data_IF_838775279702
#
_entry.id   IF_838775279702
#
_cell.length_a   1.000
_cell.length_b   1.000
_cell.length_c   1.000
_cell.angle_alpha   90.00
_cell.angle_beta   90.00
_cell.angle_gamma   90.00
#
_symmetry.space_group_name_H-M   'P 1'
#
loop_
_entity.id
_entity.type
_entity.pdbx_description
1 polymer ?
#
# COMPACT_ATOMS: atom_id res chain seq x y z
N UNK A 1 9.98 -2.93 -11.17
CA UNK A 1 9.23 -2.51 -10.13
C UNK A 1 8.00 -2.48 -10.06
N UNK A 2 7.17 -3.47 -9.30
CA UNK A 2 5.77 -3.76 -9.92
C UNK A 2 5.13 -3.15 -8.82
N UNK A 3 4.42 -1.69 -9.47
CA UNK A 3 3.60 -1.09 -8.48
C UNK A 3 2.51 -2.33 -7.59
N UNK A 4 2.61 -1.50 -6.47
CA UNK A 4 2.11 -1.89 -5.44
C UNK A 4 0.34 -2.28 -5.74
N UNK A 5 -0.28 -1.50 -6.85
CA UNK A 5 -1.91 -1.43 -7.16
C UNK A 5 -1.66 -2.62 -7.78
N UNK A 6 -0.56 -3.51 -8.48
CA UNK A 6 -0.52 -4.79 -8.98
C UNK A 6 -1.05 -5.84 -7.89
N UNK A 7 -0.33 -5.56 -6.73
CA UNK A 7 0.19 -6.72 -6.41
C UNK A 7 -1.24 -6.97 -5.01
N UNK A 8 -2.22 -5.88 -5.10
CA UNK A 8 -3.56 -5.97 -4.44
C UNK A 8 -4.95 -6.06 -5.32
N UNK A 9 -4.58 -6.35 -6.62
CA UNK A 9 -5.28 -6.86 -7.68
C UNK A 9 -5.45 -7.93 -8.37
N UNK A 10 -4.09 -9.02 -8.16
CA UNK A 10 -3.81 -10.02 -8.58
C UNK A 10 -4.39 -10.88 -7.80
N UNK A 11 -5.45 -11.26 -7.79
CA UNK A 11 -5.25 -12.76 -6.64
C UNK A 11 -4.73 -14.32 -7.02
N UNK A 12 -3.80 -14.49 -6.35
CA UNK A 12 -3.61 -16.36 -6.46
C UNK A 12 -4.32 -16.56 -4.53
N UNK A 13 -4.94 -17.41 -4.84
CA UNK A 13 -5.24 -17.67 -3.27
C UNK A 13 -4.59 -18.84 -2.85
N UNK A 14 -4.00 -18.42 -1.57
CA UNK A 14 -3.57 -19.44 -0.43
C UNK A 14 -3.61 -19.41 0.52
N UNK A 15 -4.83 -17.90 1.38
CA UNK A 15 -5.00 -17.79 2.90
C UNK A 15 -5.71 -16.46 2.66
N UNK A 16 -7.04 -16.44 2.54
CA UNK A 16 -7.72 -15.50 3.29
C UNK A 16 -8.30 -15.27 4.52
N UNK A 17 -7.69 -14.36 5.06
CA UNK A 17 -8.28 -13.92 6.40
C UNK A 17 -8.78 -12.51 6.08
N UNK A 18 -10.15 -13.12 6.11
CA UNK A 18 -10.91 -11.93 6.30
C UNK A 18 -10.94 -11.60 7.50
N UNK A 19 -10.33 -10.48 7.94
CA UNK A 19 -10.61 -9.85 9.55
C UNK A 19 -11.61 -8.60 9.57
N UNK A 20 -12.79 -8.87 10.47
CA UNK A 20 -13.97 -7.59 9.96
C UNK A 20 -13.70 -7.04 11.62
N UNK A 21 -13.65 -5.53 11.44
CA UNK A 21 -13.01 -4.87 12.80
C UNK A 21 -14.39 -3.92 12.45
N UNK A 22 -15.17 -3.87 13.80
CA UNK A 22 -17.12 -3.63 13.94
C UNK A 22 -17.07 -2.18 12.66
N UNK A 23 -17.89 -2.00 12.06
CA UNK A 23 -18.79 -0.60 11.62
C UNK A 23 -18.02 0.00 10.50
N UNK A 24 -17.29 -0.76 9.58
CA UNK A 24 -16.80 0.25 8.18
C UNK A 24 -16.95 -1.13 7.43
N UNK A 25 -17.35 -1.29 6.41
CA UNK A 25 -17.16 -2.15 4.95
C UNK A 25 -15.94 -1.90 4.10
N UNK A 26 -14.93 -1.93 4.83
CA UNK A 26 -13.95 -1.72 4.38
C UNK A 26 -12.89 -3.15 4.01
N UNK A 27 -13.28 -4.29 3.17
CA UNK A 27 -12.55 -5.47 3.24
C UNK A 27 -11.67 -5.07 3.08
N UNK A 28 -10.55 -5.57 4.33
CA UNK A 28 -9.02 -5.54 3.59
C UNK A 28 -8.72 -7.16 3.45
N UNK A 29 -8.53 -6.76 2.33
CA UNK A 29 -7.27 -8.07 1.75
C UNK A 29 -6.16 -7.94 2.03
N UNK A 30 -6.00 -9.85 2.82
CA UNK A 30 -4.37 -9.59 2.49
C UNK A 30 -3.79 -10.57 1.87
N UNK A 31 -2.48 -10.73 1.85
CA UNK A 31 -1.62 -11.92 1.34
C UNK A 31 -0.22 -11.82 1.97
N UNK A 32 0.02 -13.48 2.12
CA UNK A 32 1.23 -13.58 2.71
C UNK A 32 2.12 -14.53 1.92
N UNK A 33 3.45 -14.41 2.14
CA UNK A 33 4.26 -15.80 1.40
C UNK A 33 5.30 -15.73 2.60
N UNK A 34 5.43 -17.22 2.96
CA UNK A 34 6.32 -18.00 3.64
C UNK A 34 7.13 -18.21 2.88
N UNK A 35 8.20 -18.88 3.44
CA UNK A 35 9.17 -19.36 2.70
C UNK A 35 10.05 -20.62 3.85
N UNK A 36 9.64 -21.71 3.15
CA UNK A 36 10.05 -23.29 3.41
C UNK A 36 11.71 -22.94 4.68
N UNK A 37 11.67 -23.47 5.78
CA UNK A 37 12.78 -23.37 6.72
C UNK A 37 13.52 -21.87 6.89
N UNK A 38 12.55 -20.67 6.91
CA UNK A 38 12.53 -19.67 7.57
C UNK A 38 11.65 -19.13 8.07
N UNK A 39 12.20 -18.37 9.53
CA UNK A 39 10.84 -18.13 10.39
C UNK A 39 10.74 -16.51 10.34
N UNK A 40 9.25 -16.21 9.89
CA UNK A 40 8.82 -15.06 9.62
C UNK A 40 7.99 -15.55 8.58
N UNK A 41 7.51 -14.46 7.34
CA UNK A 41 6.79 -13.99 6.49
C UNK A 41 7.61 -12.88 5.91
N UNK A 42 7.99 -13.38 4.83
CA UNK A 42 8.64 -12.72 3.78
C UNK A 42 8.15 -11.48 2.90
N UNK A 43 6.68 -11.97 2.47
CA UNK A 43 6.21 -10.41 2.15
C UNK A 43 4.65 -10.79 3.13
N UNK A 44 4.11 -9.02 3.55
CA UNK A 44 3.03 -9.89 4.79
C UNK A 44 1.97 -8.45 3.69
N UNK A 45 1.52 -8.19 2.90
CA UNK A 45 0.72 -7.12 2.28
C UNK A 45 -0.61 -7.30 3.03
N UNK A 46 -1.12 -6.10 2.82
CA UNK A 46 -2.52 -5.86 3.62
C UNK A 46 -2.83 -4.76 2.44
N UNK A 47 -3.89 -4.64 2.13
CA UNK A 47 -4.27 -3.43 1.30
C UNK A 47 -6.07 -3.16 2.16
N UNK A 48 -6.31 -1.90 2.46
CA UNK A 48 -7.23 -1.07 2.78
C UNK A 48 -8.15 -0.05 1.28
N UNK A 49 -9.62 -0.33 1.67
CA UNK A 49 -10.57 0.37 1.01
C UNK A 49 -11.68 1.61 1.45
N UNK A 50 -11.94 1.76 0.24
CA UNK A 50 -12.86 2.97 1.10
C UNK A 50 -14.12 2.20 1.04
N UNK A 51 -15.14 3.24 1.17
CA UNK A 51 -16.42 2.24 0.58
C UNK A 51 -17.11 2.51 -0.50
N UNK A 52 -16.60 2.66 -1.40
CA UNK A 52 -16.55 2.99 -2.85
C UNK A 52 -16.00 2.43 -3.52
N UNK A 53 -14.47 1.25 -2.88
CA UNK A 53 -13.80 -0.25 -3.37
C UNK A 53 -12.33 0.89 -3.93
N UNK A 54 -12.04 1.59 -3.43
CA UNK A 54 -10.88 2.40 -4.11
C UNK A 54 -9.82 1.88 -3.28
N UNK A 55 -8.41 2.06 -3.29
CA UNK A 55 -7.66 1.22 -2.80
C UNK A 55 -6.62 2.64 -1.94
N UNK A 56 -7.26 2.79 -0.55
CA UNK A 56 -6.80 4.05 0.42
C UNK A 56 -5.37 3.28 0.76
N UNK A 57 -4.48 2.67 1.05
CA UNK A 57 -3.57 1.97 1.17
C UNK A 57 -3.17 0.15 0.79
N UNK A 58 -1.71 0.37 0.13
CA UNK A 58 -1.10 -0.93 0.79
C UNK A 58 0.29 -0.96 1.14
N UNK A 59 0.02 -1.84 2.14
CA UNK A 59 1.12 -2.18 3.32
C UNK A 59 1.74 -3.08 3.16
N UNK A 60 3.07 -3.55 2.98
CA UNK A 60 3.45 -4.72 3.06
C UNK A 60 4.67 -4.63 4.51
N UNK A 61 4.30 -5.38 5.74
CA UNK A 61 4.98 -5.41 6.63
C UNK A 61 5.80 -6.78 7.18
N UNK A 62 6.50 -7.40 6.36
CA UNK A 62 7.37 -8.92 6.22
C UNK A 62 7.87 -8.50 7.92
N UNK A 63 7.60 -10.19 8.12
CA UNK A 63 8.31 -10.36 9.82
C UNK A 63 9.24 -11.51 9.58
N UNK A 64 9.89 -12.22 8.49
CA UNK A 64 11.19 -12.52 8.07
C UNK A 64 12.44 -11.80 8.50
N UNK A 65 13.66 -12.13 8.35
CA UNK A 65 14.69 -11.27 8.82
C UNK A 65 15.92 -12.13 8.05
N UNK A 66 16.44 -11.28 7.42
CA UNK A 66 18.44 -11.19 6.88
C UNK A 66 19.10 -11.63 8.27
N UNK A 67 19.26 -12.81 8.70
CA UNK A 67 20.45 -12.58 9.97
C UNK A 67 19.61 -12.62 11.11
N UNK A 68 20.13 -10.56 11.66
CA UNK A 68 19.65 -10.07 12.79
C UNK A 68 18.12 -8.98 11.57
N UNK A 69 19.13 -8.47 11.34
CA UNK A 69 17.80 -7.45 10.43
C UNK A 69 16.74 -7.91 10.12
N UNK A 70 15.79 -6.74 10.35
CA UNK A 70 13.92 -7.00 10.07
C UNK A 70 13.94 -6.36 8.03
N UNK A 71 13.39 -7.41 7.56
CA UNK A 71 13.21 -6.84 6.37
C UNK A 71 12.34 -4.94 6.14
N UNK A 72 12.55 -4.41 5.18
CA UNK A 72 12.03 -3.43 4.94
C UNK A 72 10.40 -3.20 4.51
N UNK A 73 9.74 -2.44 5.53
CA UNK A 73 8.96 -2.23 5.41
C UNK A 73 8.08 -1.22 4.21
N UNK A 74 6.81 -1.29 3.84
CA UNK A 74 6.59 -0.45 3.23
C UNK A 74 5.09 0.06 3.34
N UNK A 75 4.28 1.26 3.41
CA UNK A 75 3.02 1.99 2.90
C UNK A 75 2.50 2.83 1.90
N UNK A 76 2.22 1.99 0.97
CA UNK A 76 1.63 2.95 -0.22
C UNK A 76 0.43 3.61 -0.01
N UNK A 77 0.27 4.71 0.11
CA UNK A 77 -1.08 5.47 0.05
C UNK A 77 -1.60 6.14 -1.01
N UNK A 78 -2.77 6.18 -1.06
CA UNK A 78 -3.59 6.92 -2.40
C UNK A 78 -4.46 7.72 -1.76
N UNK A 79 -4.65 8.74 -2.58
CA UNK A 79 -5.58 9.71 -2.52
C UNK A 79 -6.77 10.09 -4.10
N UNK A 80 -8.00 9.90 -3.99
CA UNK A 80 -8.76 9.88 -4.74
C UNK A 80 -9.63 11.30 -4.93
N UNK A 81 -10.52 12.01 -5.82
CA UNK A 81 -11.46 12.96 -6.21
C UNK A 81 -12.43 11.82 -5.76
N UNK A 82 -13.55 12.95 -5.86
CA UNK A 82 -14.99 12.48 -5.91
C UNK A 82 -15.36 11.94 -7.56
N UNK A 83 -14.94 11.46 -8.39
CA UNK A 83 -15.01 11.03 -9.74
C UNK A 83 -14.05 9.58 -9.48
N UNK A 84 -13.90 9.41 -8.28
CA UNK A 84 -12.68 7.78 -8.05
C UNK A 84 -11.27 8.10 -8.86
N UNK A 85 -10.70 9.58 -9.26
CA UNK A 85 -9.42 9.37 -9.79
C UNK A 85 -8.13 9.39 -9.12
N UNK A 86 -7.30 9.09 -9.18
CA UNK A 86 -6.36 9.19 -8.91
C UNK A 86 -5.86 10.29 -8.57
N UNK A 87 -5.79 10.67 -7.93
CA UNK A 87 -4.72 12.21 -7.58
C UNK A 87 -3.41 12.50 -6.79
N UNK A 88 -2.93 11.52 -5.63
CA UNK A 88 -2.01 11.76 -5.32
C UNK A 88 -1.42 9.96 -5.14
N UNK A 89 -0.20 9.41 -4.75
CA UNK A 89 0.13 8.67 -4.73
C UNK A 89 1.71 8.94 -4.21
N UNK A 90 1.95 8.07 -2.55
CA UNK A 90 3.10 8.07 -2.02
C UNK A 90 3.31 6.66 -0.97
N UNK A 91 4.74 6.89 -0.47
CA UNK A 91 4.73 5.77 0.85
C UNK A 91 4.77 6.44 1.47
N UNK A 92 3.99 6.69 2.64
CA UNK A 92 4.39 6.98 4.06
C UNK A 92 5.22 6.57 5.10
N UNK A 93 5.84 7.68 5.63
CA UNK A 93 6.83 7.08 6.22
C UNK A 93 6.24 6.92 8.14
N UNK A 94 5.31 6.29 8.18
CA UNK A 94 4.28 5.77 9.26
C UNK A 94 3.62 4.83 8.57
N UNK A 95 3.84 3.70 8.90
CA UNK A 95 3.17 2.44 8.93
C UNK A 95 2.07 1.97 9.46
N UNK A 96 1.51 3.24 9.79
CA UNK A 96 -0.35 3.08 10.65
C UNK A 96 -1.23 4.60 9.67
N UNK A 97 -0.40 5.22 9.38
CA UNK A 97 -1.15 6.51 8.68
C UNK A 97 -0.89 6.42 6.84
N UNK A 98 -1.74 7.21 6.39
CA UNK A 98 -2.06 7.53 5.36
C UNK A 98 -2.23 9.42 5.03
N UNK A 99 -1.91 9.67 6.19
CA UNK A 99 -1.89 11.76 5.99
C UNK A 99 -1.55 11.70 4.99
N UNK A 100 -1.60 12.61 4.38
CA UNK A 100 -1.22 13.16 2.54
C UNK A 100 0.10 14.39 3.33
N UNK A 101 1.08 13.60 3.18
CA UNK A 101 2.30 14.62 3.15
C UNK A 101 2.39 16.28 2.34
N UNK A 102 3.22 16.83 3.22
CA UNK A 102 2.98 18.41 3.09
C UNK A 102 4.59 18.50 2.77
N UNK A 103 5.39 17.85 3.11
CA UNK A 103 7.00 17.92 2.62
C UNK A 103 7.39 16.53 2.19
N UNK A 104 8.90 16.34 1.87
CA UNK A 104 9.07 15.43 1.24
C UNK A 104 9.66 14.68 3.02
N UNK A 105 9.84 15.50 4.04
CA UNK A 105 10.16 14.06 5.01
C UNK A 105 9.03 13.45 5.74
N UNK A 106 8.16 13.49 5.55
CA UNK A 106 7.03 12.78 5.59
C UNK A 106 7.05 11.26 4.70
N UNK A 107 7.75 10.91 3.43
CA UNK A 107 7.86 10.18 2.54
C UNK A 107 8.63 9.59 3.17
N UNK A 108 8.55 8.31 3.50
CA UNK A 108 9.42 7.11 4.14
C UNK A 108 9.02 5.42 3.29
N UNK A 109 9.29 4.69 4.30
CA UNK A 109 9.00 3.19 3.66
C UNK A 109 10.86 2.40 2.54
N UNK A 110 10.65 1.26 2.32
CA UNK A 110 11.41 0.80 1.68
C UNK A 110 11.33 1.56 0.44
N UNK A 111 11.05 2.21 -0.28
CA UNK A 111 10.89 2.42 -1.83
C UNK A 111 10.08 4.10 -1.94
N UNK A 112 10.82 5.03 -1.49
CA UNK A 112 10.04 6.04 -1.27
C UNK A 112 9.75 7.15 -2.46
N UNK A 113 8.85 6.84 -2.24
CA UNK A 113 7.92 7.92 -3.40
C UNK A 113 7.02 9.09 -3.73
N UNK A 114 6.62 10.01 -3.93
CA UNK A 114 5.58 10.77 -4.11
C UNK A 114 5.52 11.63 -5.12
N UNK A 115 4.08 11.18 -5.49
CA UNK A 115 3.61 11.75 -7.15
C UNK A 115 1.91 12.29 -6.63
N UNK A 116 2.05 13.44 -6.88
CA UNK A 116 1.07 14.40 -6.78
C UNK A 116 0.42 13.85 -8.61
N UNK A 117 -0.85 13.95 -8.93
CA UNK A 117 -1.46 13.88 -10.28
C UNK A 117 -2.03 14.67 -10.37
N UNK A 118 -2.20 15.45 -11.46
CA UNK A 118 -3.20 16.19 -12.26
C UNK A 118 -3.49 16.10 -13.58
N UNK A 119 -5.10 15.97 -13.41
CA UNK A 119 -5.83 15.41 -15.16
C UNK A 119 -5.92 16.88 -15.95
N UNK A 120 -5.17 16.58 -16.83
CA UNK A 120 -5.77 17.57 -17.62
C UNK A 120 -5.94 16.90 -18.90
N UNK A 121 -6.33 18.42 -20.08
CA UNK A 121 -7.11 17.84 -21.38
C UNK A 121 -6.35 16.80 -22.08
N UNK A 122 -4.99 16.07 -22.03
CA UNK A 122 -4.54 15.21 -22.40
C UNK A 122 -4.43 13.97 -21.62
N UNK A 123 -4.57 14.08 -20.45
CA UNK A 123 -4.91 12.66 -19.81
C UNK A 123 -4.09 13.38 -18.11
N UNK A 124 -3.84 11.83 -17.08
CA UNK A 124 -3.16 11.92 -16.11
C UNK A 124 -1.50 12.67 -16.41
N UNK A 125 -1.51 13.10 -16.35
CA UNK A 125 0.35 13.94 -15.34
C UNK A 125 0.93 13.70 -14.30
N UNK A 126 1.65 12.75 -14.07
CA UNK A 126 2.44 13.18 -12.75
C UNK A 126 3.38 14.17 -12.94
N UNK A 127 3.74 14.65 -11.74
CA UNK A 127 4.49 15.52 -11.47
C UNK A 127 5.63 14.83 -10.56
N UNK A 128 6.77 14.58 -10.47
CA UNK A 128 8.12 13.87 -9.68
C UNK A 128 8.65 15.24 -9.53
N UNK A 129 8.70 15.04 -7.70
CA UNK A 129 9.30 15.96 -6.98
C UNK A 129 10.84 15.42 -6.82
#
# INVERSE_FOLDING_TARGET
MANARFCCLIGVPERVVAGWQDRARAVARSRALDREQVTGTDLAMRCAYDDAGNVISAKDQPTAKIGKAALPWDNQCFQYDELRRLIQAWTAKSATSCAAPSTASEVGGAAPYWHPYTLNRHGFSAASL
#
